data_IF_513191730333
#
_entry.id   IF_513191730333
#
_cell.length_a   1.000
_cell.length_b   1.000
_cell.length_c   1.000
_cell.angle_alpha   90.00
_cell.angle_beta   90.00
_cell.angle_gamma   90.00
#
_symmetry.space_group_name_H-M   'P 1'
#
loop_
_entity.id
_entity.type
_entity.pdbx_description
1 polymer ?
#
# COMPACT_ATOMS: atom_id res chain seq x y z
N UNK A 1 9.80 13.67 15.95
CA UNK A 1 9.48 14.53 15.17
C UNK A 1 9.81 14.56 13.97
N UNK A 2 11.68 15.90 14.09
CA UNK A 2 12.21 16.18 13.17
C UNK A 2 12.43 14.77 12.04
N UNK A 3 12.71 13.46 12.18
CA UNK A 3 13.48 12.43 11.44
C UNK A 3 11.91 11.86 10.75
N UNK A 4 10.75 12.38 11.34
CA UNK A 4 9.38 11.54 10.72
C UNK A 4 9.16 12.21 9.50
N UNK A 5 8.89 13.95 9.76
CA UNK A 5 8.90 14.95 8.71
C UNK A 5 9.58 14.97 7.92
N UNK A 6 11.06 14.77 8.39
CA UNK A 6 12.18 14.77 6.99
C UNK A 6 11.88 13.14 6.35
N UNK A 7 11.21 11.94 6.73
CA UNK A 7 10.78 10.83 6.21
C UNK A 7 9.77 10.83 5.48
N UNK A 8 8.33 11.51 6.37
CA UNK A 8 7.22 11.95 5.16
C UNK A 8 7.26 12.65 3.86
N UNK A 9 8.31 13.78 4.06
CA UNK A 9 8.76 14.74 2.85
C UNK A 9 9.53 13.51 1.80
N UNK A 10 10.18 12.68 2.53
CA UNK A 10 11.41 12.12 1.18
C UNK A 10 9.85 11.30 0.44
N UNK A 11 9.17 10.61 1.29
CA UNK A 11 7.87 9.40 1.30
C UNK A 11 7.11 10.25 0.21
N UNK A 12 6.54 11.09 0.14
CA UNK A 12 5.92 11.90 -0.75
C UNK A 12 6.15 12.11 -2.21
N UNK A 13 7.53 12.57 -2.50
CA UNK A 13 8.59 12.60 -3.30
C UNK A 13 8.73 11.28 -4.25
N UNK A 14 9.10 10.26 -3.16
CA UNK A 14 9.79 8.98 -3.62
C UNK A 14 8.38 8.29 -4.11
N UNK A 15 7.53 8.15 -3.57
CA UNK A 15 6.60 7.65 -4.55
C UNK A 15 5.80 7.66 -5.71
N UNK A 16 5.67 8.81 -6.12
CA UNK A 16 5.58 9.42 -7.61
C UNK A 16 6.84 9.38 -8.66
N UNK A 17 7.97 9.64 -7.96
CA UNK A 17 9.14 9.45 -8.57
C UNK A 17 9.53 8.37 -9.01
N UNK A 18 9.08 7.41 -8.41
CA UNK A 18 9.45 5.69 -8.70
C UNK A 18 8.41 4.85 -9.68
N UNK A 19 7.14 6.21 -9.66
CA UNK A 19 6.34 5.39 -10.42
C UNK A 19 6.47 6.20 -11.88
N UNK A 20 6.49 7.24 -11.83
CA UNK A 20 7.41 7.84 -13.38
C UNK A 20 8.67 7.15 -13.49
N UNK A 21 9.96 7.02 -13.22
CA UNK A 21 10.67 6.28 -13.78
C UNK A 21 10.80 5.27 -14.04
N UNK A 22 9.72 4.21 -13.56
CA UNK A 22 9.55 2.96 -14.09
C UNK A 22 8.88 2.74 -15.48
N UNK A 23 8.28 3.71 -15.93
CA UNK A 23 7.63 4.07 -16.77
C UNK A 23 8.33 4.52 -18.09
N UNK A 24 9.42 5.33 -17.66
CA UNK A 24 11.17 5.69 -18.23
C UNK A 24 12.07 4.58 -18.72
N UNK A 25 12.27 3.69 -18.26
CA UNK A 25 12.92 2.88 -18.03
C UNK A 25 12.90 1.31 -18.68
N UNK A 26 11.14 1.21 -19.29
CA UNK A 26 10.93 0.38 -19.89
C UNK A 26 9.76 0.89 -20.78
N UNK A 27 9.79 -0.04 -22.32
CA UNK A 27 9.28 -0.28 -23.36
C UNK A 27 7.57 -0.50 -22.97
N UNK A 28 6.82 0.16 -23.64
CA UNK A 28 5.68 -0.11 -24.18
C UNK A 28 4.63 -1.38 -23.68
N UNK A 29 5.27 -2.38 -24.21
CA UNK A 29 5.31 -3.52 -24.42
C UNK A 29 5.70 -4.61 -22.76
N UNK A 30 6.23 -3.94 -22.08
CA UNK A 30 7.08 -4.66 -21.18
C UNK A 30 6.58 -3.77 -19.89
N UNK A 31 5.84 -2.57 -20.15
CA UNK A 31 5.37 -1.91 -19.01
C UNK A 31 4.12 -2.85 -17.75
N UNK A 32 3.49 -3.75 -18.59
CA UNK A 32 2.70 -4.68 -17.92
C UNK A 32 3.22 -5.39 -17.43
N UNK A 33 4.24 -6.30 -17.94
CA UNK A 33 5.37 -6.95 -16.86
C UNK A 33 6.40 -6.16 -16.07
N UNK A 34 6.66 -5.21 -15.83
CA UNK A 34 7.23 -4.19 -15.00
C UNK A 34 6.47 -4.18 -13.98
N UNK A 35 5.32 -3.44 -13.98
CA UNK A 35 4.01 -3.17 -13.27
C UNK A 35 3.58 -4.34 -12.41
N UNK A 36 3.92 -5.13 -13.14
CA UNK A 36 2.88 -6.96 -12.36
C UNK A 36 4.14 -7.10 -11.40
N UNK A 37 5.66 -7.39 -11.96
CA UNK A 37 7.20 -7.66 -10.93
C UNK A 37 7.05 -6.52 -10.00
N UNK A 38 6.99 -5.15 -10.12
CA UNK A 38 6.95 -4.24 -9.30
C UNK A 38 5.71 -4.79 -7.95
N UNK A 39 4.64 -5.15 -8.59
CA UNK A 39 3.77 -5.19 -7.59
C UNK A 39 3.68 -6.39 -6.74
N UNK A 40 4.37 -7.54 -7.15
CA UNK A 40 5.05 -8.59 -7.13
C UNK A 40 6.25 -8.17 -5.66
N UNK A 41 7.36 -7.45 -6.06
CA UNK A 41 8.42 -7.28 -5.19
C UNK A 41 7.60 -6.60 -3.58
N UNK A 42 6.52 -5.67 -3.81
CA UNK A 42 5.70 -5.10 -3.04
C UNK A 42 4.99 -6.16 -2.06
N UNK A 43 4.66 -6.60 -2.46
CA UNK A 43 3.40 -8.12 -2.03
C UNK A 43 4.74 -8.82 -0.89
N UNK A 44 5.67 -8.91 -1.85
CA UNK A 44 6.84 -9.70 -1.21
C UNK A 44 7.41 -9.27 0.32
N UNK A 45 7.99 -8.09 0.03
CA UNK A 45 8.06 -6.67 0.91
C UNK A 45 6.70 -6.76 1.96
N UNK A 46 5.75 -6.90 2.12
CA UNK A 46 4.71 -6.42 2.92
C UNK A 46 4.24 -7.75 3.20
N UNK A 47 4.82 -9.16 3.16
CA UNK A 47 4.63 -10.26 4.00
C UNK A 47 5.54 -10.58 4.90
N UNK A 48 6.93 -10.38 3.72
CA UNK A 48 8.19 -11.16 4.23
C UNK A 48 8.49 -10.42 5.48
N UNK A 49 8.86 -8.66 4.70
CA UNK A 49 9.28 -7.85 5.33
C UNK A 49 9.23 -7.80 6.89
N UNK A 50 8.08 -7.47 7.80
CA UNK A 50 7.54 -7.49 8.71
C UNK A 50 8.33 -8.73 9.65
N UNK A 51 8.54 -9.89 8.72
CA UNK A 51 8.65 -11.39 9.59
C UNK A 51 10.08 -11.35 9.56
N UNK A 52 10.88 -10.87 8.83
CA UNK A 52 12.30 -10.89 8.58
C UNK A 52 12.75 -9.63 9.68
N UNK A 53 12.12 -8.59 9.49
CA UNK A 53 12.38 -7.65 10.29
C UNK A 53 12.69 -8.11 11.86
N UNK A 54 11.29 -8.32 12.22
CA UNK A 54 11.29 -9.10 13.52
C UNK A 54 12.08 -10.31 14.17
N UNK A 55 11.92 -11.29 13.52
CA UNK A 55 13.82 -12.02 13.48
C UNK A 55 14.85 -11.76 13.62
N UNK A 56 15.33 -10.85 12.37
CA UNK A 56 16.34 -10.19 13.06
C UNK A 56 16.48 -8.95 14.00
N UNK A 57 15.62 -8.23 14.54
CA UNK A 57 15.67 -7.99 15.93
C UNK A 57 15.89 -8.78 16.84
N UNK A 58 15.09 -10.08 17.03
CA UNK A 58 15.32 -10.77 17.91
C UNK A 58 16.38 -12.06 18.27
N UNK A 59 17.69 -11.45 16.87
CA UNK A 59 18.91 -12.14 16.97
C UNK A 59 19.48 -11.20 18.20
N UNK A 60 19.97 -11.86 19.45
CA UNK A 60 20.77 -10.74 20.13
C UNK A 60 21.62 -9.93 19.92
N UNK A 61 22.81 -10.36 19.01
CA UNK A 61 23.59 -9.65 18.42
C UNK A 61 23.37 -8.70 17.38
N UNK A 62 22.39 -8.59 16.50
CA UNK A 62 21.46 -7.67 15.60
C UNK A 62 21.16 -6.54 16.38
N UNK A 63 20.01 -6.80 16.82
CA UNK A 63 18.83 -5.93 17.54
C UNK A 63 18.30 -5.09 16.53
N UNK A 64 17.79 -3.92 17.32
CA UNK A 64 17.03 -3.08 16.50
C UNK A 64 18.14 -2.26 15.51
N UNK A 65 19.16 -1.38 16.14
CA UNK A 65 20.39 -1.21 15.50
C UNK A 65 20.94 -1.74 14.19
N UNK A 66 21.31 -3.22 14.21
CA UNK A 66 21.59 -3.99 13.43
C UNK A 66 20.47 -4.15 12.07
N UNK A 67 19.07 -3.71 11.87
CA UNK A 67 18.36 -3.89 11.43
C UNK A 67 18.22 -2.64 10.63
N UNK A 68 18.63 -1.48 11.33
CA UNK A 68 18.61 -0.09 10.62
C UNK A 68 19.77 -0.32 9.56
N UNK A 69 20.93 -0.78 9.86
CA UNK A 69 22.24 -0.52 9.28
C UNK A 69 22.10 -1.31 8.14
N UNK A 70 21.32 -2.49 8.22
CA UNK A 70 21.25 -3.57 7.03
C UNK A 70 20.04 -2.54 6.13
N UNK A 71 19.21 -1.97 6.44
CA UNK A 71 18.37 -1.17 5.70
C UNK A 71 19.39 -0.09 4.89
N UNK A 72 20.13 0.29 5.86
CA UNK A 72 20.91 1.33 5.09
C UNK A 72 21.83 0.59 3.98
N UNK A 73 22.30 -0.27 3.75
CA UNK A 73 23.50 -1.04 3.20
C UNK A 73 22.46 -1.02 1.76
N UNK A 74 21.27 -1.66 1.92
CA UNK A 74 20.01 -1.90 1.29
C UNK A 74 19.71 -0.37 0.61
N UNK A 75 19.66 0.37 1.09
CA UNK A 75 19.59 1.57 0.38
C UNK A 75 20.54 2.12 -0.61
N UNK A 76 21.63 1.85 0.08
CA UNK A 76 23.61 2.70 -0.76
C UNK A 76 23.54 1.22 -1.97
N UNK A 77 22.83 0.29 -1.90
CA UNK A 77 23.45 -0.99 -2.70
C UNK A 77 22.17 -0.26 -3.93
N UNK A 78 20.77 -0.04 -3.63
CA UNK A 78 20.10 0.79 -4.41
C UNK A 78 20.45 1.84 -5.80
N UNK A 79 20.85 2.80 -4.61
CA UNK A 79 21.24 4.30 -5.30
C UNK A 79 22.52 3.95 -5.83
N UNK A 80 23.77 3.33 -5.83
CA UNK A 80 24.81 2.17 -6.22
C UNK A 80 23.92 2.26 -7.65
N UNK A 81 23.53 1.10 -7.81
CA UNK A 81 22.91 -0.10 -8.64
C UNK A 81 22.21 1.55 -9.72
N UNK A 82 21.40 2.59 -9.45
CA UNK A 82 20.77 3.52 -9.95
C UNK A 82 21.86 4.22 -10.80
N UNK A 83 23.08 4.37 -10.47
CA UNK A 83 24.30 4.98 -11.19
C UNK A 83 25.15 4.05 -12.60
N UNK A 84 24.46 2.88 -12.41
CA UNK A 84 24.53 2.20 -13.35
C UNK A 84 23.65 1.95 -14.47
N UNK A 85 22.52 2.54 -14.25
CA UNK A 85 21.51 2.17 -15.42
C UNK A 85 21.93 3.51 -16.34
N UNK A 86 22.19 3.18 -17.38
CA UNK A 86 22.06 3.96 -18.62
C UNK A 86 20.74 4.90 -19.04
N UNK A 87 21.04 6.37 -18.93
CA UNK A 87 19.60 7.16 -19.10
C UNK A 87 19.58 6.79 -20.43
N UNK A 88 17.98 6.22 -20.65
CA UNK A 88 17.52 5.91 -22.12
C UNK A 88 17.24 7.10 -22.60
N UNK A 89 17.29 8.54 -22.05
CA UNK A 89 17.01 10.19 -22.56
C UNK A 89 16.04 9.85 -23.58
N UNK A 90 14.71 9.17 -22.85
CA UNK A 90 13.30 9.91 -23.59
C UNK A 90 13.08 10.95 -22.28
N UNK A 91 12.60 11.90 -22.92
CA UNK A 91 11.88 13.36 -22.34
C UNK A 91 10.44 13.07 -22.68
N UNK A 92 9.88 12.36 -21.82
CA UNK A 92 8.29 12.34 -21.96
C UNK A 92 7.63 13.63 -22.35
N UNK A 93 8.00 14.43 -23.32
CA UNK A 93 6.97 15.34 -23.52
C UNK A 93 5.77 15.57 -23.17
N UNK A 94 5.18 15.94 -21.52
CA UNK A 94 3.78 16.51 -21.88
C UNK A 94 3.64 17.58 -20.88
N UNK A 95 3.99 18.84 -21.66
CA UNK A 95 3.67 20.32 -20.11
C UNK A 95 2.85 20.18 -19.82
N UNK A 96 3.07 19.32 -18.63
CA UNK A 96 2.22 19.20 -17.55
C UNK A 96 1.76 20.67 -16.88
N UNK A 97 0.41 20.60 -16.87
CA UNK A 97 -0.52 21.91 -16.38
C UNK A 97 0.17 22.05 -14.96
N UNK A 98 0.29 23.45 -14.39
CA UNK A 98 0.83 23.81 -13.42
C UNK A 98 0.67 22.86 -12.13
N UNK A 99 1.20 22.56 -11.07
CA UNK A 99 0.56 21.50 -10.05
C UNK A 99 -0.69 21.52 -9.37
N UNK A 100 -0.52 23.21 -9.39
CA UNK A 100 -2.50 23.94 -8.67
C UNK A 100 -3.04 23.95 -9.52
N UNK A 101 -3.03 24.28 -10.83
CA UNK A 101 -4.13 23.98 -11.95
C UNK A 101 -4.40 22.48 -12.30
N UNK A 102 -3.92 21.45 -12.66
CA UNK A 102 -3.89 19.78 -12.74
C UNK A 102 -4.69 19.59 -10.91
N UNK A 103 -4.51 20.35 -10.07
CA UNK A 103 -5.14 19.88 -9.39
C UNK A 103 -6.89 20.24 -9.15
N UNK A 104 -7.03 21.93 -9.19
CA UNK A 104 -8.01 22.18 -9.54
C UNK A 104 -9.12 21.37 -10.93
N UNK A 105 -8.42 21.22 -11.87
CA UNK A 105 -8.92 20.43 -12.85
C UNK A 105 -9.50 19.20 -12.21
N UNK A 106 -8.87 18.33 -11.50
CA UNK A 106 -9.28 17.14 -10.84
C UNK A 106 -10.27 17.19 -10.17
N UNK A 107 -10.02 18.26 -9.00
CA UNK A 107 -11.31 18.79 -8.48
C UNK A 107 -12.54 18.83 -9.14
N UNK A 108 -12.43 19.92 -10.26
CA UNK A 108 -13.40 19.80 -10.88
C UNK A 108 -14.14 18.53 -11.78
N UNK A 109 -13.29 17.81 -12.25
CA UNK A 109 -13.86 16.49 -12.56
C UNK A 109 -14.29 15.67 -11.87
N UNK A 110 -14.08 15.59 -10.50
CA UNK A 110 -14.91 14.86 -9.28
C UNK A 110 -15.75 15.28 -9.28
N UNK A 111 -16.13 16.82 -9.28
CA UNK A 111 -17.31 17.47 -8.92
C UNK A 111 -18.18 17.26 -9.70
N UNK A 112 -17.80 16.96 -11.28
CA UNK A 112 -18.67 16.54 -12.00
C UNK A 112 -18.95 15.53 -12.72
N UNK A 113 -18.31 14.23 -12.03
CA UNK A 113 -18.50 12.89 -11.83
C UNK A 113 -19.51 12.10 -10.81
N UNK A 114 -20.51 11.69 -10.79
CA UNK A 114 -21.26 11.47 -9.55
C UNK A 114 -20.73 10.19 -9.34
N UNK A 115 -20.26 9.11 -10.10
CA UNK A 115 -19.91 8.11 -9.71
C UNK A 115 -18.78 8.29 -9.29
N UNK A 116 -17.19 9.04 -9.99
CA UNK A 116 -16.26 9.01 -8.59
C UNK A 116 -16.28 9.59 -8.04
N UNK A 117 -16.94 10.86 -7.76
CA UNK A 117 -17.18 11.69 -6.26
C UNK A 117 -17.57 10.43 -5.56
N UNK A 118 -18.83 9.48 -5.42
CA UNK A 118 -18.89 8.43 -4.55
C UNK A 118 -18.15 7.20 -4.26
N UNK A 119 -17.17 6.76 -5.27
CA UNK A 119 -15.86 6.23 -5.30
C UNK A 119 -15.09 6.62 -4.34
N UNK A 120 -14.87 7.73 -4.40
CA UNK A 120 -13.57 8.68 -3.59
C UNK A 120 -14.35 8.96 -2.20
N UNK A 121 -15.71 9.37 -2.11
CA UNK A 121 -16.28 9.30 -0.54
C UNK A 121 -16.07 8.18 0.01
N UNK A 122 -16.50 6.56 -0.40
CA UNK A 122 -16.59 5.44 -0.23
C UNK A 122 -14.63 5.07 0.05
N UNK A 123 -14.06 5.54 -0.30
CA UNK A 123 -12.47 5.04 -0.40
C UNK A 123 -11.80 5.92 0.78
N UNK A 124 -12.70 7.28 1.30
CA UNK A 124 -12.37 8.44 2.06
C UNK A 124 -12.02 7.53 3.77
N UNK A 125 -13.07 6.66 3.50
CA UNK A 125 -13.47 6.50 4.93
C UNK A 125 -12.56 5.54 5.46
N UNK A 126 -12.42 4.07 4.82
CA UNK A 126 -11.54 3.45 5.21
C UNK A 126 -10.18 3.61 5.34
N UNK A 127 -9.41 5.11 4.76
CA UNK A 127 -8.46 4.99 4.59
C UNK A 127 -8.16 6.00 6.02
N UNK A 128 -9.23 7.08 6.07
CA UNK A 128 -9.11 8.02 7.74
C UNK A 128 -9.69 7.26 9.25
N UNK A 129 -10.27 5.96 8.91
CA UNK A 129 -10.54 5.14 10.05
C UNK A 129 -10.02 4.34 10.25
N UNK A 130 -9.41 3.29 9.09
CA UNK A 130 -8.32 2.36 8.80
C UNK A 130 -7.23 2.06 8.93
N UNK A 131 -6.40 3.12 8.35
CA UNK A 131 -4.96 3.22 8.32
C UNK A 131 -4.70 3.50 9.72
N UNK A 132 -4.99 4.08 10.31
CA UNK A 132 -4.51 4.42 11.76
C UNK A 132 -4.58 2.93 12.87
N UNK A 133 -5.15 2.31 12.15
CA UNK A 133 -4.99 0.48 12.96
C UNK A 133 -3.38 -0.04 12.83
N UNK A 134 -2.73 -0.05 11.54
CA UNK A 134 -1.14 -0.31 11.24
C UNK A 134 -0.35 0.88 12.00
N UNK A 135 -0.35 1.92 12.34
CA UNK A 135 0.34 2.88 13.13
C UNK A 135 0.07 2.42 14.17
N UNK A 136 -0.59 2.01 15.10
CA UNK A 136 -1.16 1.39 16.51
C UNK A 136 -0.72 0.23 16.72
N UNK A 137 -0.68 -0.28 15.27
CA UNK A 137 -0.10 -2.12 15.67
C UNK A 137 0.60 -2.15 16.82
N UNK A 138 2.11 -1.57 16.91
CA UNK A 138 3.04 -1.46 17.45
C UNK A 138 2.47 -1.58 19.03
N UNK A 139 2.44 -0.94 19.24
CA UNK A 139 1.39 -0.04 20.38
C UNK A 139 0.29 -1.93 21.20
N UNK A 140 -0.60 -2.16 20.03
CA UNK A 140 -1.32 -3.59 20.36
C UNK A 140 -0.13 -4.46 20.78
N UNK A 141 0.70 -4.46 20.00
CA UNK A 141 1.81 -5.75 20.52
C UNK A 141 2.42 -5.57 21.72
N UNK A 142 2.88 -4.31 22.01
CA UNK A 142 3.25 -4.14 23.31
C UNK A 142 2.64 -4.09 24.47
N UNK A 143 1.38 -2.88 24.94
CA UNK A 143 0.62 -2.89 25.63
C UNK A 143 -0.57 -4.07 26.23
N UNK A 144 -0.75 -4.21 24.85
CA UNK A 144 -2.45 -5.36 24.46
C UNK A 144 -2.13 -6.78 24.71
N UNK A 145 -1.09 -7.11 23.53
CA UNK A 145 -0.85 -8.74 24.01
C UNK A 145 0.75 -8.71 24.26
N UNK A 146 1.11 -7.60 25.13
CA UNK A 146 2.78 -8.44 25.80
C UNK A 146 3.75 -9.33 24.86
N UNK A 147 3.76 -9.35 23.78
CA UNK A 147 4.60 -10.52 23.06
C UNK A 147 5.25 -9.92 22.45
N UNK A 148 6.03 -8.29 22.60
CA UNK A 148 7.34 -7.61 21.82
C UNK A 148 7.09 -8.20 20.80
N UNK A 149 8.67 -7.58 20.03
CA UNK A 149 8.88 -7.05 18.47
C UNK A 149 8.58 -8.44 18.05
N UNK A 150 8.92 -9.92 18.25
CA UNK A 150 8.79 -11.31 17.48
C UNK A 150 6.85 -11.41 17.32
N UNK A 151 5.98 -10.85 18.63
CA UNK A 151 4.78 -11.06 18.44
C UNK A 151 4.09 -9.90 17.03
N UNK A 152 4.95 -8.97 17.32
CA UNK A 152 4.59 -7.64 15.83
C UNK A 152 4.85 -8.35 15.15
N UNK A 153 6.15 -8.89 14.88
CA UNK A 153 5.84 -9.34 13.26
C UNK A 153 5.36 -10.91 12.56
N UNK A 154 4.74 -11.52 13.79
CA UNK A 154 3.75 -12.15 13.71
C UNK A 154 2.83 -11.69 13.16
N UNK A 155 2.04 -10.60 13.94
CA UNK A 155 0.85 -10.09 13.98
C UNK A 155 0.61 -9.51 12.37
N UNK A 156 2.00 -8.73 12.04
CA UNK A 156 2.20 -8.14 10.49
C UNK A 156 2.23 -9.03 9.61
N UNK A 157 2.95 -10.44 9.80
CA UNK A 157 2.78 -11.19 8.20
C UNK A 157 1.84 -11.62 9.01
N UNK A 158 0.91 -12.09 9.50
CA UNK A 158 -0.67 -12.65 9.07
C UNK A 158 -1.38 -11.59 8.65
N UNK A 159 -1.05 -10.69 8.65
CA UNK A 159 -2.01 -9.31 8.47
C UNK A 159 -1.68 -9.31 7.10
N UNK A 160 -0.21 -9.45 6.12
CA UNK A 160 0.25 -9.40 4.87
C UNK A 160 -0.35 -10.75 4.18
N UNK A 161 -0.45 -11.85 4.99
CA UNK A 161 -0.77 -13.29 4.26
C UNK A 161 -2.52 -13.60 4.43
N UNK A 162 -3.23 -12.44 5.14
CA UNK A 162 -4.89 -12.53 4.35
C UNK A 162 -4.67 -11.54 3.15
N UNK A 163 -3.79 -10.27 3.42
CA UNK A 163 -4.11 -9.37 2.13
C UNK A 163 -3.83 -9.62 0.57
N UNK A 164 -2.34 -10.84 0.90
CA UNK A 164 -2.28 -11.89 -0.63
C UNK A 164 -3.63 -12.62 -1.01
N UNK A 165 -4.02 -13.08 0.31
CA UNK A 165 -5.50 -14.06 0.12
C UNK A 165 -6.71 -13.34 -1.20
N UNK A 166 -6.60 -11.91 -0.35
CA UNK A 166 -7.54 -10.95 -0.86
C UNK A 166 -7.03 -10.67 -2.24
N UNK A 167 -6.01 -9.88 -2.33
CA UNK A 167 -5.42 -9.30 -3.81
C UNK A 167 -5.97 -10.54 -4.82
N UNK A 168 -5.15 -11.41 -4.52
CA UNK A 168 -5.49 -12.49 -5.12
C UNK A 168 -6.87 -13.05 -6.14
N UNK A 169 -7.70 -13.39 -4.46
CA UNK A 169 -9.30 -13.58 -4.82
C UNK A 169 -9.91 -12.63 -5.26
N UNK A 170 -9.56 -11.57 -5.38
CA UNK A 170 -10.33 -10.19 -6.61
C UNK A 170 -9.59 -10.32 -7.54
N UNK A 171 -8.36 -10.39 -7.79
CA UNK A 171 -7.59 -10.95 -9.28
C UNK A 171 -8.23 -11.56 -10.25
N UNK A 172 -8.76 -13.00 -9.28
CA UNK A 172 -9.34 -13.97 -9.86
C UNK A 172 -10.90 -13.82 -9.97
N UNK A 173 -11.30 -12.90 -9.46
CA UNK A 173 -12.72 -12.27 -9.44
C UNK A 173 -13.14 -11.26 -10.78
N UNK A 174 -12.36 -11.44 -11.70
CA UNK A 174 -12.29 -10.02 -12.43
C UNK A 174 -13.80 -9.92 -13.46
N UNK A 175 -14.50 -11.13 -13.20
CA UNK A 175 -16.13 -10.87 -14.00
C UNK A 175 -17.18 -10.82 -13.13
N UNK A 176 -17.20 -10.48 -11.68
CA UNK A 176 -18.31 -9.93 -11.05
C UNK A 176 -19.04 -8.90 -11.81
N UNK A 177 -20.49 -9.37 -11.80
CA UNK A 177 -21.31 -7.92 -12.54
C UNK A 177 -21.95 -7.09 -11.27
N UNK A 178 -21.11 -7.21 -10.08
CA UNK A 178 -21.95 -5.60 -9.26
C UNK A 178 -20.84 -5.65 -8.22
N UNK A 179 -19.50 -5.03 -8.93
CA UNK A 179 -18.45 -4.89 -8.73
C UNK A 179 -18.49 -3.45 -7.15
N UNK A 180 -19.68 -2.39 -7.68
CA UNK A 180 -19.40 -1.56 -6.66
C UNK A 180 -20.36 -1.63 -5.29
N UNK A 181 -21.43 -3.08 -5.43
CA UNK A 181 -21.84 -3.20 -4.23
C UNK A 181 -20.70 -4.32 -3.54
N UNK A 182 -19.80 -5.28 -4.38
CA UNK A 182 -18.63 -5.72 -3.64
C UNK A 182 -18.01 -5.08 -2.79
N UNK A 183 -17.67 -3.53 -2.78
CA UNK A 183 -16.85 -2.59 -2.50
C UNK A 183 -17.20 -2.40 -1.65
N UNK A 184 -18.59 -1.82 -1.42
CA UNK A 184 -19.63 -1.69 -0.06
C UNK A 184 -19.79 -2.85 0.79
N UNK A 185 -19.56 -4.11 0.81
CA UNK A 185 -19.64 -5.31 1.11
C UNK A 185 -17.79 -5.27 1.94
N UNK A 186 -17.19 -5.09 1.60
CA UNK A 186 -15.63 -5.71 1.89
C UNK A 186 -15.35 -4.11 2.80
N UNK A 187 -15.75 -3.27 2.65
CA UNK A 187 -15.90 -1.89 3.26
C UNK A 187 -16.11 -2.33 4.35
N UNK A 188 -17.72 -2.57 4.93
CA UNK A 188 -18.55 -2.95 5.86
C UNK A 188 -17.57 -3.80 6.50
N UNK A 189 -17.38 -5.24 6.16
CA UNK A 189 -16.72 -6.12 6.27
C UNK A 189 -15.23 -6.12 7.21
N UNK A 190 -14.51 -4.95 6.59
CA UNK A 190 -13.47 -4.02 6.78
C UNK A 190 -13.46 -3.38 8.80
N UNK A 191 -14.46 -2.72 8.59
CA UNK A 191 -14.86 -1.92 9.49
C UNK A 191 -15.29 -3.01 10.78
N UNK A 192 -16.14 -4.03 10.68
CA UNK A 192 -16.65 -4.64 11.52
C UNK A 192 -15.68 -5.58 11.84
N UNK A 193 -14.17 -5.76 11.06
CA UNK A 193 -13.28 -6.57 11.57
C UNK A 193 -12.45 -5.45 12.65
N UNK A 194 -12.09 -4.25 12.14
CA UNK A 194 -11.51 -3.61 12.67
C UNK A 194 -12.20 -3.54 14.36
N UNK A 195 -13.14 -3.42 14.30
CA UNK A 195 -14.07 -3.11 15.75
C UNK A 195 -13.97 -4.76 16.45
N UNK A 196 -14.10 -5.65 15.65
CA UNK A 196 -13.75 -7.15 16.54
C UNK A 196 -12.45 -6.83 17.36
N UNK A 197 -11.40 -6.86 16.42
CA UNK A 197 -9.95 -6.50 16.79
C UNK A 197 -10.05 -5.75 17.92
N UNK A 198 -10.35 -4.66 18.05
CA UNK A 198 -10.10 -3.22 18.66
C UNK A 198 -10.55 -4.06 20.47
N UNK A 199 -11.64 -4.93 20.44
CA UNK A 199 -12.13 -5.52 21.26
C UNK A 199 -11.75 -6.62 21.74
N UNK A 200 -10.76 -7.61 21.03
CA UNK A 200 -10.23 -8.49 21.39
C UNK A 200 -8.59 -8.59 22.01
N UNK A 201 -8.76 -9.43 23.20
CA UNK A 201 -7.63 -9.35 24.06
C UNK A 201 -6.87 -10.46 24.53
N UNK A 202 -7.13 -11.50 23.41
CA UNK A 202 -6.38 -12.82 22.73
C UNK A 202 -5.68 -12.73 21.85
N UNK A 203 -4.22 -13.29 22.08
CA UNK A 203 -3.19 -12.84 20.68
C UNK A 203 -3.75 -13.87 19.55
N UNK A 204 -4.34 -15.14 19.87
CA UNK A 204 -4.62 -15.52 18.74
C UNK A 204 -5.79 -15.02 18.19
N UNK A 205 -6.77 -14.09 18.98
CA UNK A 205 -7.93 -14.10 18.06
C UNK A 205 -7.65 -12.91 17.32
N UNK A 206 -6.64 -12.24 17.95
CA UNK A 206 -5.75 -11.15 17.41
C UNK A 206 -5.10 -11.41 15.74
N UNK A 207 -4.49 -12.61 15.86
CA UNK A 207 -3.80 -13.79 14.56
C UNK A 207 -5.01 -13.04 13.14
N UNK A 208 -6.14 -14.10 14.04
CA UNK A 208 -6.81 -14.58 13.18
C UNK A 208 -7.88 -13.57 12.39
N UNK A 209 -8.10 -12.00 13.48
CA UNK A 209 -8.40 -11.08 12.96
C UNK A 209 -7.88 -10.19 11.65
N UNK A 210 -6.51 -10.06 12.01
CA UNK A 210 -5.86 -9.36 11.51
C UNK A 210 -5.76 -10.17 9.55
N UNK A 211 -5.58 -11.48 10.41
CA UNK A 211 -5.95 -12.33 8.63
C UNK A 211 -7.08 -11.57 7.83
N UNK A 212 -8.35 -11.70 8.79
CA UNK A 212 -9.22 -11.42 8.04
C UNK A 212 -9.55 -9.67 7.45
N UNK A 213 -8.76 -8.91 8.40
CA UNK A 213 -8.25 -7.35 8.27
C UNK A 213 -7.51 -7.31 6.87
N UNK A 214 -6.10 -7.96 6.69
CA UNK A 214 -5.64 -8.25 5.36
C UNK A 214 -6.14 -8.18 4.40
N UNK A 215 -7.13 -9.76 4.61
CA UNK A 215 -8.26 -9.89 2.81
C UNK A 215 -9.17 -8.59 2.67
N UNK A 216 -9.79 -8.61 3.50
CA UNK A 216 -10.65 -7.25 3.25
C UNK A 216 -9.96 -6.22 2.93
N UNK A 217 -9.25 -5.68 3.27
CA UNK A 217 -8.44 -4.16 3.17
C UNK A 217 -8.21 -4.23 1.85
N UNK A 218 -7.21 -5.47 1.51
CA UNK A 218 -6.55 -5.43 0.46
C UNK A 218 -7.14 -6.07 -1.04
N UNK A 219 -8.41 -6.60 -1.08
CA UNK A 219 -9.53 -6.83 -1.99
C UNK A 219 -10.14 -5.46 -1.83
N UNK A 220 -10.65 -4.46 -0.65
CA UNK A 220 -11.00 -3.18 -0.98
C UNK A 220 -10.25 -2.43 -1.90
N UNK A 221 -8.91 -1.57 -1.66
CA UNK A 221 -8.06 -1.39 -2.62
C UNK A 221 -7.97 -1.81 -4.42
N UNK A 222 -7.59 -3.15 -4.12
CA UNK A 222 -7.43 -4.25 -5.44
C UNK A 222 -8.37 -3.66 -6.47
N UNK A 223 -9.84 -3.68 -5.48
CA UNK A 223 -11.09 -3.36 -6.22
C UNK A 223 -11.67 -1.64 -6.65
N UNK A 224 -11.16 -0.70 -5.78
CA UNK A 224 -11.02 0.44 -6.10
C UNK A 224 -9.97 1.19 -7.07
N UNK A 225 -8.81 0.61 -7.01
CA UNK A 225 -7.72 0.44 -8.11
C UNK A 225 -8.24 0.37 -9.44
N UNK A 226 -9.19 -0.85 -9.58
CA UNK A 226 -9.75 -1.39 -10.76
C UNK A 226 -10.48 -0.38 -11.04
N UNK A 227 -11.71 -0.42 -10.19
CA UNK A 227 -12.96 0.27 -10.70
C UNK A 227 -12.67 1.73 -11.14
N UNK A 228 -11.78 2.13 -10.42
CA UNK A 228 -11.09 3.76 -10.88
C UNK A 228 -10.74 3.56 -11.96
N UNK A 229 -9.87 2.63 -12.63
CA UNK A 229 -9.09 2.66 -14.00
C UNK A 229 -10.12 2.25 -15.11
N UNK A 230 -11.31 1.46 -14.84
CA UNK A 230 -12.15 1.27 -15.61
C UNK A 230 -13.17 2.64 -15.83
N UNK A 231 -13.30 2.96 -14.86
CA UNK A 231 -14.37 4.10 -15.10
C UNK A 231 -13.36 5.50 -15.72
N UNK A 232 -12.81 5.62 -15.39
CA UNK A 232 -11.72 6.98 -15.95
C UNK A 232 -11.03 6.84 -17.50
N UNK A 233 -11.84 7.74 -18.27
CA UNK A 233 -10.61 7.67 -19.70
C UNK A 233 -8.95 7.93 -19.09
N UNK A 234 -8.71 7.31 -20.39
CA UNK A 234 -7.24 6.65 -20.35
C UNK A 234 -6.46 7.89 -20.10
N UNK A 235 -6.66 9.46 -19.90
CA UNK A 235 -6.19 10.77 -20.02
C UNK A 235 -6.17 10.85 -18.45
N UNK A 236 -6.70 10.71 -17.56
CA UNK A 236 -6.50 10.73 -16.21
C UNK A 236 -5.73 10.11 -15.25
N UNK A 237 -6.07 8.75 -15.48
CA UNK A 237 -5.09 7.39 -14.84
C UNK A 237 -4.70 8.02 -14.19
N UNK A 238 -3.50 9.05 -14.30
CA UNK A 238 -2.34 9.62 -13.46
C UNK A 238 -3.05 11.15 -12.53
N UNK A 239 -3.99 11.21 -12.61
CA UNK A 239 -4.28 12.39 -11.91
C UNK A 239 -5.20 12.22 -10.90
N UNK A 240 -6.07 10.63 -10.94
CA UNK A 240 -6.86 10.08 -9.75
C UNK A 240 -6.49 9.67 -8.92
N UNK A 241 -5.28 8.66 -9.61
CA UNK A 241 -4.67 7.87 -8.37
C UNK A 241 -3.50 8.55 -7.65
#
# INVERSE_FOLDING_TARGET
MAVASIQGIGFAFNMPARQAFVGQLVSRDRLMNAVALNNAGMNFCRVLGPSMAGALIAVPFIGAGGVYAIMTGMYAYVVLSLFRIKDQGRPMGSVRPPPLESLREGLRYIRNNSVVSTLLALAFVPVLLGMPYQQLMPVFAEEVFKVGPRGLGLLLTFNGLGALAGSLTIAALTAFPRKGLLQMMLGIAFGLSLAVFAFSRSFHIGLVTLVVIGFVSSGYQSLNSTLVMNNSDSEYHGRVM
#
